data_IF_652717328061
#
_entry.id   IF_652717328061
#
_cell.length_a   1.000
_cell.length_b   1.000
_cell.length_c   1.000
_cell.angle_alpha   90.00
_cell.angle_beta   90.00
_cell.angle_gamma   90.00
#
_symmetry.space_group_name_H-M   'P 1'
#
loop_
_entity.id
_entity.type
_entity.pdbx_description
1 polymer ?
#
# COMPACT_ATOMS: atom_id res chain seq x y z
N UNK A 1 -18.92 21.09 -9.18
CA UNK A 1 -19.20 21.40 -7.43
C UNK A 1 -19.23 21.17 -6.16
N UNK A 2 -18.39 20.46 -5.66
CA UNK A 2 -18.52 19.66 -4.41
C UNK A 2 -17.30 19.76 -3.77
N UNK A 3 -18.23 20.78 -2.83
CA UNK A 3 -17.02 21.02 -1.13
C UNK A 3 -17.82 20.56 -0.13
N UNK A 4 -17.80 20.00 0.80
CA UNK A 4 -18.35 19.99 1.66
C UNK A 4 -17.28 20.96 2.39
N UNK A 5 -18.26 21.98 2.93
CA UNK A 5 -18.03 23.16 4.00
C UNK A 5 -16.95 24.15 3.42
N UNK A 6 -16.94 24.61 1.42
CA UNK A 6 -16.28 25.51 0.98
C UNK A 6 -14.69 25.37 1.05
N UNK A 7 -14.37 24.90 1.92
CA UNK A 7 -12.97 24.79 2.01
C UNK A 7 -12.12 23.25 1.70
N UNK A 8 -12.74 22.47 2.33
CA UNK A 8 -12.21 21.03 1.85
C UNK A 8 -12.47 20.32 0.64
N UNK A 9 -11.47 19.95 -0.21
CA UNK A 9 -11.72 18.62 -1.18
C UNK A 9 -12.40 17.76 -1.17
N UNK A 10 -13.13 17.44 -1.43
CA UNK A 10 -14.30 16.28 -1.50
C UNK A 10 -13.23 14.84 -1.52
N UNK A 11 -12.20 14.69 -2.61
CA UNK A 11 -11.34 13.53 -2.21
C UNK A 11 -10.95 13.41 -1.39
N UNK A 12 -10.50 14.37 -0.59
CA UNK A 12 -9.61 13.99 0.72
C UNK A 12 -10.32 13.70 1.74
N UNK A 13 -11.48 13.87 1.84
CA UNK A 13 -12.82 13.48 2.85
C UNK A 13 -12.86 12.25 2.68
N UNK A 14 -12.58 11.94 1.67
CA UNK A 14 -13.08 10.15 1.01
C UNK A 14 -11.80 9.33 1.58
N UNK A 15 -11.01 10.02 0.97
CA UNK A 15 -9.79 9.24 1.24
C UNK A 15 -9.52 8.89 3.22
N UNK A 16 -10.15 9.82 3.69
CA UNK A 16 -9.74 9.87 4.73
C UNK A 16 -10.68 9.10 5.86
N UNK A 17 -12.06 8.42 5.46
CA UNK A 17 -13.12 7.84 5.24
C UNK A 17 -12.30 6.71 5.50
N UNK A 18 -11.97 6.44 3.71
CA UNK A 18 -11.62 5.24 3.60
C UNK A 18 -10.30 4.88 4.20
N UNK A 19 -9.50 5.48 4.66
CA UNK A 19 -8.61 4.89 5.51
C UNK A 19 -8.88 4.70 7.38
N UNK A 20 -9.60 5.62 7.84
CA UNK A 20 -10.64 5.10 8.93
C UNK A 20 -10.81 3.88 8.65
N UNK A 21 -11.72 3.41 7.92
CA UNK A 21 -12.97 2.12 7.91
C UNK A 21 -11.56 0.93 7.67
N UNK A 22 -10.43 1.15 6.60
CA UNK A 22 -9.39 0.07 6.67
C UNK A 22 -8.61 -0.08 8.15
N UNK A 23 -8.44 0.77 8.46
CA UNK A 23 -7.52 1.21 10.02
C UNK A 23 -8.67 -0.18 10.89
N UNK A 24 -9.64 0.28 10.91
CA UNK A 24 -10.58 -0.27 11.80
C UNK A 24 -10.68 -2.00 11.66
N UNK A 25 -10.35 -2.20 10.09
CA UNK A 25 -10.76 -3.38 9.43
C UNK A 25 -9.35 -4.18 9.61
N UNK A 26 -8.38 -3.48 9.98
CA UNK A 26 -7.16 -3.87 9.99
C UNK A 26 -6.69 -4.73 11.47
N UNK A 27 -6.76 -2.97 12.65
CA UNK A 27 -6.90 -3.24 13.99
C UNK A 27 -7.78 -3.75 14.71
N UNK A 28 -8.91 -3.65 14.20
CA UNK A 28 -10.21 -4.05 15.33
C UNK A 28 -11.05 -4.90 15.27
N UNK A 29 -10.80 -5.65 13.77
CA UNK A 29 -11.32 -7.61 13.41
C UNK A 29 -10.31 -8.32 13.04
N UNK A 30 -10.63 -9.20 13.72
CA UNK A 30 -9.97 -10.69 13.44
C UNK A 30 -9.78 -11.23 11.72
N UNK A 31 -10.44 -10.53 11.12
CA UNK A 31 -9.99 -10.59 9.58
C UNK A 31 -8.29 -9.69 9.59
N UNK A 32 -8.19 -8.83 9.77
CA UNK A 32 -6.40 -8.12 9.74
C UNK A 32 -6.10 -9.35 9.97
N UNK A 33 -6.10 -10.09 11.63
CA UNK A 33 -5.19 -10.42 12.32
C UNK A 33 -4.45 -11.89 11.18
N UNK A 34 -5.80 -12.44 10.81
CA UNK A 34 -5.86 -13.65 9.61
C UNK A 34 -4.94 -13.43 8.84
N UNK A 35 -5.35 -12.17 8.07
CA UNK A 35 -4.29 -11.60 7.02
C UNK A 35 -2.85 -11.43 7.22
N UNK A 36 -2.83 -11.12 7.93
CA UNK A 36 -1.20 -10.87 8.63
C UNK A 36 -0.28 -12.22 9.05
N UNK A 37 -1.34 -13.28 9.66
CA UNK A 37 -0.56 -14.40 9.72
C UNK A 37 -0.39 -15.22 8.17
N UNK A 38 -1.42 -15.21 7.36
CA UNK A 38 -1.41 -15.51 6.05
C UNK A 38 0.08 -15.41 5.51
N UNK A 39 0.08 -13.93 5.71
CA UNK A 39 0.59 -13.27 4.84
C UNK A 39 2.59 -13.29 5.45
N UNK A 40 2.90 -14.11 6.99
CA UNK A 40 3.62 -14.36 7.41
C UNK A 40 4.47 -15.29 7.43
N UNK A 41 3.41 -16.38 6.97
CA UNK A 41 3.90 -17.98 6.40
C UNK A 41 2.40 -18.68 6.12
N UNK A 42 2.01 -18.84 5.07
CA UNK A 42 0.74 -19.36 4.36
C UNK A 42 0.83 -21.08 4.98
N UNK A 43 1.80 -21.94 5.10
CA UNK A 43 1.91 -23.44 5.80
C UNK A 43 1.41 -23.67 7.38
N UNK A 44 2.03 -22.41 7.97
CA UNK A 44 1.69 -22.30 9.53
C UNK A 44 0.35 -22.00 9.47
N UNK A 45 -0.10 -20.84 9.12
CA UNK A 45 -2.06 -20.15 9.13
C UNK A 45 -2.39 -21.94 8.84
N UNK A 46 -2.44 -21.95 7.79
CA UNK A 46 -3.27 -23.58 7.30
C UNK A 46 -2.96 -25.00 8.49
N UNK A 47 -2.06 -25.20 9.28
CA UNK A 47 -1.75 -25.80 10.28
C UNK A 47 -2.57 -25.34 11.73
N UNK A 48 -2.42 -23.74 12.04
CA UNK A 48 -3.59 -23.29 12.87
C UNK A 48 -4.64 -23.32 12.75
N UNK A 49 -5.53 -23.78 11.88
CA UNK A 49 -7.04 -23.56 11.92
C UNK A 49 -7.66 -22.37 10.32
N UNK A 50 -7.00 -22.10 10.23
CA UNK A 50 -6.79 -20.68 9.79
C UNK A 50 -7.37 -21.00 8.19
N UNK A 51 -9.14 -20.91 7.94
CA UNK A 51 -9.09 -20.70 6.37
C UNK A 51 -9.12 -19.87 5.53
N UNK A 52 -7.56 -19.84 4.96
CA UNK A 52 -6.60 -19.32 3.91
C UNK A 52 -7.76 -18.72 2.88
N UNK A 53 -8.45 -19.52 2.48
CA UNK A 53 -9.20 -19.69 1.10
C UNK A 53 -10.00 -18.41 1.38
N UNK A 54 -10.87 -18.37 2.60
CA UNK A 54 -11.69 -17.42 2.90
C UNK A 54 -11.26 -15.98 3.38
N UNK A 55 -10.10 -16.12 3.66
CA UNK A 55 -9.21 -15.09 4.70
C UNK A 55 -8.91 -13.98 2.86
N UNK A 56 -8.63 -14.73 2.19
CA UNK A 56 -8.29 -14.46 0.52
C UNK A 56 -9.00 -14.22 0.32
N UNK A 57 -10.23 -14.62 -0.40
CA UNK A 57 -11.84 -13.89 -1.04
C UNK A 57 -12.23 -12.95 -0.37
N UNK A 58 -12.27 -12.62 1.14
CA UNK A 58 -12.75 -11.54 1.85
C UNK A 58 -12.11 -10.31 1.72
N UNK A 59 -10.53 -10.85 1.43
CA UNK A 59 -9.70 -9.70 1.31
C UNK A 59 -9.88 -9.22 -0.29
N UNK A 60 -10.06 -9.81 -1.29
CA UNK A 60 -10.44 -9.52 -2.26
C UNK A 60 -12.14 -8.89 -2.82
N UNK A 61 -12.74 -9.23 -2.14
CA UNK A 61 -14.02 -8.50 -1.89
C UNK A 61 -14.13 -7.08 -1.20
N UNK A 62 -13.06 -6.51 -0.47
CA UNK A 62 -12.88 -5.67 0.37
C UNK A 62 -12.80 -4.81 -0.66
N UNK A 63 -10.99 -4.86 -1.78
CA UNK A 63 -10.55 -4.46 -2.31
C UNK A 63 -11.17 -4.05 -3.50
N UNK A 64 -12.18 -5.08 -3.72
CA UNK A 64 -13.40 -4.42 -4.90
C UNK A 64 -13.50 -3.39 -4.63
N UNK A 65 -14.78 -3.51 -3.70
CA UNK A 65 -15.42 -2.24 -3.24
C UNK A 65 -14.60 -1.08 -2.99
N UNK A 66 -13.45 -1.30 -2.39
CA UNK A 66 -12.42 -0.11 -2.66
C UNK A 66 -12.54 0.92 -3.90
N UNK A 67 -12.14 -0.36 -4.77
CA UNK A 67 -11.44 0.06 -6.11
C UNK A 67 -12.83 0.50 -6.63
N UNK A 68 -13.98 -0.08 -6.99
CA UNK A 68 -15.63 0.56 -7.46
C UNK A 68 -15.51 1.88 -7.14
N UNK A 69 -15.53 2.03 -5.63
CA UNK A 69 -15.66 3.34 -4.91
C UNK A 69 -14.92 4.34 -5.48
N UNK A 70 -13.13 4.13 -5.69
CA UNK A 70 -12.32 4.97 -6.13
C UNK A 70 -12.71 5.05 -7.31
N UNK A 71 -12.67 4.33 -8.57
CA UNK A 71 -13.63 4.51 -9.55
C UNK A 71 -14.57 5.36 -9.97
N UNK A 72 -15.62 5.32 -9.29
CA UNK A 72 -16.57 6.26 -9.58
C UNK A 72 -16.22 7.97 -9.13
N UNK A 73 -14.75 7.47 -8.24
CA UNK A 73 -14.81 8.97 -7.32
C UNK A 73 -13.78 9.80 -8.73
N UNK A 74 -13.34 8.67 -9.36
CA UNK A 74 -12.04 9.59 -10.58
C UNK A 74 -13.03 9.73 -11.53
N UNK A 75 -14.38 9.23 -12.17
CA UNK A 75 -15.16 9.19 -13.24
C UNK A 75 -15.91 10.97 -12.60
N UNK A 76 -16.37 10.85 -11.34
CA UNK A 76 -17.03 12.12 -11.04
C UNK A 76 -16.34 13.40 -10.95
N UNK A 77 -14.63 13.15 -10.84
CA UNK A 77 -14.06 13.95 -10.62
C UNK A 77 -13.52 14.85 -12.15
N UNK A 78 -13.39 14.24 -13.05
CA UNK A 78 -13.23 14.28 -14.33
C UNK A 78 -14.01 14.72 -15.47
N UNK A 79 -15.46 14.38 -14.69
CA UNK A 79 -16.42 13.93 -16.11
C UNK A 79 -16.22 13.34 -17.19
N UNK A 80 -15.25 12.39 -17.26
CA UNK A 80 -14.56 12.08 -19.04
C UNK A 80 -14.35 10.51 -18.23
N UNK A 81 -14.70 9.44 -19.05
CA UNK A 81 -14.72 8.52 -19.21
C UNK A 81 -13.56 7.91 -20.25
N UNK A 82 -12.25 7.74 -19.74
CA UNK A 82 -10.95 7.02 -20.18
C UNK A 82 -11.01 5.84 -19.66
N UNK A 83 -10.79 4.70 -20.51
CA UNK A 83 -10.31 3.49 -19.87
C UNK A 83 -9.04 3.51 -19.67
N UNK A 84 -8.41 4.36 -20.02
CA UNK A 84 -6.59 4.40 -19.70
C UNK A 84 -6.32 5.03 -17.76
N UNK A 85 -6.92 5.77 -17.58
CA UNK A 85 -6.86 6.10 -16.03
C UNK A 85 -6.33 5.66 -15.30
N UNK A 86 -6.37 4.57 -14.98
CA UNK A 86 -6.29 3.62 -14.05
C UNK A 86 -5.62 2.69 -14.17
N UNK A 87 -4.59 3.06 -15.46
CA UNK A 87 -2.92 2.48 -15.23
C UNK A 87 -1.89 2.90 -14.81
N UNK A 88 -1.80 4.60 -14.72
CA UNK A 88 -1.05 5.07 -13.87
C UNK A 88 -1.22 5.94 -12.85
N UNK A 89 -2.41 4.79 -12.26
CA UNK A 89 -2.67 5.19 -10.68
C UNK A 89 -2.20 3.83 -10.29
N UNK A 90 -2.10 2.61 -11.05
CA UNK A 90 -1.56 1.27 -10.63
C UNK A 90 -0.09 1.69 -10.34
N UNK A 91 0.57 2.11 -10.56
CA UNK A 91 2.11 1.96 -11.09
C UNK A 91 2.40 2.91 -9.53
N UNK A 92 1.31 4.59 -9.74
CA UNK A 92 1.95 5.23 -7.90
C UNK A 92 0.91 4.56 -7.17
N UNK A 93 0.28 3.79 -7.00
CA UNK A 93 -0.38 2.79 -6.11
C UNK A 93 0.15 1.49 -5.45
N UNK A 94 1.41 1.31 -5.73
CA UNK A 94 2.55 0.06 -5.80
C UNK A 94 3.73 0.70 -5.57
N UNK A 95 4.29 2.42 -5.94
CA UNK A 95 5.28 2.72 -5.59
C UNK A 95 4.99 3.01 -3.98
N UNK A 96 3.87 3.37 -3.92
CA UNK A 96 3.54 4.12 -2.14
C UNK A 96 3.46 2.94 -1.36
N UNK A 97 2.75 1.86 -1.67
CA UNK A 97 3.08 0.78 -1.01
C UNK A 97 4.41 0.40 -0.70
N UNK A 98 5.35 0.57 -1.71
CA UNK A 98 6.71 -0.19 -1.14
C UNK A 98 7.36 1.05 -0.01
N UNK A 99 7.19 1.98 -0.80
CA UNK A 99 8.04 3.15 0.02
C UNK A 99 7.27 3.08 1.18
N UNK A 100 6.32 2.89 1.87
CA UNK A 100 5.33 2.77 2.94
C UNK A 100 6.12 1.86 3.69
N UNK A 101 7.02 0.83 2.86
CA UNK A 101 7.92 -0.27 3.78
C UNK A 101 7.05 -1.61 3.86
N UNK A 102 5.51 -2.20 2.95
CA UNK A 102 5.09 -2.97 3.05
C UNK A 102 5.58 -3.86 2.45
N UNK A 103 6.06 -5.31 3.16
CA UNK A 103 6.65 -6.18 2.23
C UNK A 103 5.71 -6.77 1.26
N UNK A 104 6.35 -6.96 -0.11
CA UNK A 104 5.68 -7.54 -1.04
C UNK A 104 5.52 -8.93 -0.97
N UNK A 105 6.01 -9.56 -0.40
CA UNK A 105 5.99 -11.45 -0.13
C UNK A 105 4.76 -11.43 1.40
N UNK A 106 4.74 -10.28 2.15
CA UNK A 106 3.42 -10.22 3.20
C UNK A 106 4.02 -10.51 4.60
N UNK A 107 2.97 -10.33 5.38
CA UNK A 107 2.96 -10.68 6.72
C UNK A 107 3.61 -9.02 7.69
N UNK A 108 3.53 -8.01 6.55
CA UNK A 108 4.27 -6.70 7.51
C UNK A 108 3.60 -5.60 6.37
N UNK A 109 3.05 -4.72 7.73
CA UNK A 109 2.64 -3.13 7.02
C UNK A 109 2.26 -2.63 8.15
N UNK A 110 2.70 -1.42 8.08
CA UNK A 110 1.33 -0.25 8.89
C UNK A 110 1.00 0.97 8.22
N UNK A 111 -0.20 1.30 8.99
CA UNK A 111 -0.80 2.05 8.13
C UNK A 111 -0.20 3.60 8.24
N UNK A 112 0.13 3.82 9.56
CA UNK A 112 0.96 5.15 9.45
C UNK A 112 1.87 5.49 8.28
N UNK A 113 2.78 4.76 7.91
CA UNK A 113 3.71 4.71 6.87
C UNK A 113 3.03 4.83 5.97
N UNK A 114 2.27 4.57 5.31
CA UNK A 114 1.08 4.49 4.28
C UNK A 114 0.87 6.30 3.89
N UNK A 115 0.30 6.49 5.22
CA UNK A 115 -0.08 8.09 4.94
C UNK A 115 0.98 8.94 4.58
N UNK A 116 2.11 8.99 5.09
CA UNK A 116 3.24 9.09 5.23
C UNK A 116 4.02 9.32 3.76
N UNK A 117 3.87 8.12 3.37
CA UNK A 117 3.95 7.27 1.87
C UNK A 117 3.40 8.28 0.78
N UNK A 118 1.92 8.15 1.06
CA UNK A 118 0.82 8.91 0.14
C UNK A 118 0.93 10.84 0.07
N UNK A 119 1.58 10.97 0.99
CA UNK A 119 1.34 12.66 1.69
C UNK A 119 2.69 12.64 1.00
N UNK A 120 4.00 11.91 0.77
CA UNK A 120 4.82 12.40 0.05
C UNK A 120 4.71 12.26 -1.05
N UNK A 121 4.39 11.47 -1.82
CA UNK A 121 3.58 11.04 -3.44
C UNK A 121 3.22 12.21 -3.95
N UNK A 122 1.94 12.86 -3.20
CA UNK A 122 1.29 13.72 -3.58
C UNK A 122 1.86 15.16 -3.25
N UNK A 123 2.73 15.65 -2.32
CA UNK A 123 3.93 16.37 -2.62
C UNK A 123 4.67 16.36 -3.90
N UNK A 124 4.93 15.61 -4.53
CA UNK A 124 5.98 14.89 -5.61
C UNK A 124 4.73 15.34 -6.84
N UNK A 125 3.86 14.90 -7.10
CA UNK A 125 2.99 15.05 -7.83
C UNK A 125 2.51 16.57 -8.39
N UNK A 126 2.37 17.30 -6.52
CA UNK A 126 2.05 19.05 -6.93
C UNK A 126 3.52 19.34 -7.28
N UNK A 127 5.14 19.00 -7.20
CA UNK A 127 5.89 19.93 -8.09
C UNK A 127 6.00 19.35 -9.03
N UNK A 128 5.69 18.52 -9.56
CA UNK A 128 5.77 18.29 -11.17
C UNK A 128 4.52 19.13 -11.98
N UNK A 129 3.74 19.09 -10.78
CA UNK A 129 2.64 19.96 -11.82
C UNK A 129 3.09 21.58 -11.67
N UNK A 130 3.83 21.89 -10.91
CA UNK A 130 4.54 22.79 -10.97
C UNK A 130 5.68 23.47 -11.90
N UNK A 131 6.18 22.52 -11.79
CA UNK A 131 7.36 22.29 -13.32
C UNK A 131 6.90 22.04 -14.86
N UNK A 132 5.61 21.54 -14.95
CA UNK A 132 4.61 21.39 -16.42
C UNK A 132 5.21 20.00 -16.85
N UNK A 133 5.63 19.26 -16.21
CA UNK A 133 5.95 17.82 -16.85
C UNK A 133 5.17 17.03 -16.75
N UNK A 134 6.02 16.83 -18.38
CA UNK A 134 5.24 15.77 -19.38
C UNK A 134 4.51 14.26 -18.77
N UNK A 135 3.06 13.93 -19.00
CA UNK A 135 2.95 12.75 -18.20
C UNK A 135 3.75 11.59 -18.62
N UNK A 136 4.45 11.34 -19.56
CA UNK A 136 5.71 10.19 -20.01
C UNK A 136 6.70 9.95 -19.35
N UNK A 137 6.85 11.57 -18.77
CA UNK A 137 8.35 11.59 -18.12
C UNK A 137 7.65 11.40 -16.54
N UNK A 138 6.34 11.78 -16.19
CA UNK A 138 6.21 10.85 -14.14
C UNK A 138 5.96 10.04 -14.58
N UNK A 139 5.36 9.55 -15.64
CA UNK A 139 5.70 7.63 -15.29
C UNK A 139 6.88 6.96 -15.59
N UNK A 140 7.50 7.78 -16.21
CA UNK A 140 8.92 7.14 -15.86
C UNK A 140 9.92 7.01 -14.29
N UNK A 141 10.06 8.40 -13.91
CA UNK A 141 10.14 8.78 -13.08
C UNK A 141 9.81 7.75 -11.84
N UNK A 142 8.41 7.33 -11.44
CA UNK A 142 7.58 6.54 -10.60
C UNK A 142 8.26 5.28 -10.95
N UNK A 143 8.22 4.64 -12.42
CA UNK A 143 8.23 3.61 -12.68
C UNK A 143 10.38 3.29 -11.74
N UNK A 144 11.12 4.43 -12.31
CA UNK A 144 12.67 4.41 -11.75
C UNK A 144 12.78 4.07 -9.84
N UNK A 145 11.27 5.36 -9.56
CA UNK A 145 11.74 5.31 -7.71
C UNK A 145 10.91 3.87 -7.31
N UNK A 146 10.54 3.32 -7.66
CA UNK A 146 9.45 2.24 -7.92
C UNK A 146 10.29 0.93 -7.92
N UNK A 147 11.81 0.78 -8.85
CA UNK A 147 12.68 -0.20 -8.69
C UNK A 147 14.00 0.22 -7.86
N UNK A 148 14.06 1.35 -7.28
CA UNK A 148 14.87 1.72 -6.65
C UNK A 148 14.76 1.47 -5.12
N UNK A 149 12.97 1.72 -4.71
CA UNK A 149 12.42 1.50 -3.43
C UNK A 149 12.44 -0.41 -3.30
N UNK A 150 12.54 -1.24 -4.09
CA UNK A 150 12.48 -2.42 -3.85
C UNK A 150 13.73 -2.89 -4.25
N UNK A 151 14.36 -2.27 -4.50
CA UNK A 151 15.89 -2.65 -4.65
C UNK A 151 16.64 -2.28 -2.89
N UNK A 152 16.23 -1.55 -2.52
CA UNK A 152 16.90 -0.77 -0.96
C UNK A 152 16.04 -2.05 -0.12
N UNK A 153 15.16 -2.03 -0.62
CA UNK A 153 13.74 -2.98 0.46
C UNK A 153 14.29 -4.16 0.60
N UNK A 154 14.81 -4.92 -0.67
CA UNK A 154 15.61 -6.14 -0.94
C UNK A 154 16.45 -5.99 -0.57
N UNK A 155 17.63 -5.44 -0.35
CA UNK A 155 19.15 -5.24 0.17
C UNK A 155 18.85 -4.89 1.78
N UNK A 156 17.91 -4.29 2.23
CA UNK A 156 17.94 -4.20 3.51
C UNK A 156 17.27 -5.60 3.93
N UNK A 157 16.47 -6.49 3.77
CA UNK A 157 16.15 -7.88 4.10
C UNK A 157 17.53 -8.63 4.11
N UNK A 158 18.32 -8.79 3.11
CA UNK A 158 19.44 -9.41 3.07
C UNK A 158 20.33 -9.00 4.05
N UNK A 159 20.36 -8.14 4.36
CA UNK A 159 21.27 -7.21 5.67
C UNK A 159 20.93 -7.61 7.17
N UNK A 160 19.42 -7.93 7.29
CA UNK A 160 18.73 -8.18 8.28
C UNK A 160 18.64 -9.56 8.78
N UNK A 161 18.54 -10.53 7.33
CA UNK A 161 18.97 -11.96 7.48
C UNK A 161 20.36 -12.18 8.06
N UNK A 162 21.07 -11.52 7.24
CA UNK A 162 22.83 -12.22 8.24
C UNK A 162 22.98 -11.53 9.54
N UNK A 163 22.30 -10.93 10.27
CA UNK A 163 22.40 -9.86 11.86
C UNK A 163 21.76 -10.79 12.56
N UNK A 164 20.61 -11.65 11.98
CA UNK A 164 19.87 -12.60 13.24
C UNK A 164 20.55 -14.13 12.97
N UNK A 165 21.47 -14.39 12.09
CA UNK A 165 22.01 -15.57 11.92
C UNK A 165 23.37 -15.61 12.77
N UNK A 166 23.91 -14.34 12.39
CA UNK A 166 25.56 -14.01 13.51
C UNK A 166 24.73 -13.88 15.17
N UNK A 167 23.48 -13.84 15.55
CA UNK A 167 23.20 -13.88 16.66
C UNK A 167 22.73 -15.28 17.25
N UNK A 168 22.48 -15.92 16.48
CA UNK A 168 22.06 -17.01 16.51
C UNK A 168 22.95 -18.17 17.17
N UNK A 169 24.04 -17.75 16.14
CA UNK A 169 25.53 -18.60 15.98
C UNK A 169 26.67 -17.47 17.64
N UNK A 170 26.42 -16.54 17.90
CA UNK A 170 26.76 -15.89 19.52
C UNK A 170 26.43 -16.70 20.19
N UNK A 171 24.93 -16.74 20.74
CA UNK A 171 24.14 -17.68 21.98
C UNK A 171 24.65 -18.87 22.18
N UNK A 172 24.89 -19.73 20.86
CA UNK A 172 25.48 -21.63 20.84
C UNK A 172 27.36 -21.35 21.04
N UNK A 173 27.70 -20.44 21.31
CA UNK A 173 29.23 -20.50 21.31
C UNK A 173 29.59 -19.76 22.83
N UNK A 174 28.43 -19.41 23.63
CA UNK A 174 28.54 -19.05 24.66
C UNK A 174 28.17 -19.93 26.18
N UNK A 175 26.91 -21.28 25.85
CA UNK A 175 27.22 -22.45 26.60
C UNK A 175 28.06 -23.31 26.28
#
# INVERSE_FOLDING_TARGET
SGKLFGFIPMPLVIFLIALIVITVIIHYTPHGLKTQWFGSNRRASFYCGIDNVRTVFTTYVISSIIGALTGILILARTNTAKYDYGTSYVLQAMLASVLAGISPLGGKGSIPNILLSVLSIQMLDSGFNFLRVSSFVRSSTYGILLIISIAVEYLREILKRRRDVRRAEQSLNVN
#
